data_IF_786173881928
#
_entry.id   IF_786173881928
#
_cell.length_a   1.000
_cell.length_b   1.000
_cell.length_c   1.000
_cell.angle_alpha   90.00
_cell.angle_beta   90.00
_cell.angle_gamma   90.00
#
_symmetry.space_group_name_H-M   'P 1'
#
loop_
_entity.id
_entity.type
_entity.pdbx_description
1 polymer ?
#
# COMPACT_ATOMS: atom_id res chain seq x y z
N UNK A 1 -2.73 -7.17 16.35
CA UNK A 1 -1.60 -7.38 17.51
C UNK A 1 -1.39 -8.70 17.22
N UNK A 2 0.00 -8.96 16.51
CA UNK A 2 0.87 -9.71 16.02
C UNK A 2 1.53 -10.79 17.29
N UNK A 3 0.97 -11.75 18.02
CA UNK A 3 1.84 -12.65 19.29
C UNK A 3 3.02 -12.80 18.14
N UNK A 4 4.05 -12.82 18.53
CA UNK A 4 5.30 -13.26 18.39
C UNK A 4 5.77 -13.87 19.60
N UNK A 5 4.81 -15.79 20.01
CA UNK A 5 5.31 -16.26 20.61
C UNK A 5 6.77 -16.60 20.68
N UNK A 6 7.53 -15.87 21.53
CA UNK A 6 8.90 -15.91 21.71
C UNK A 6 9.34 -17.58 22.58
N UNK A 7 9.66 -17.99 20.99
CA UNK A 7 9.89 -20.05 21.70
C UNK A 7 11.12 -19.70 22.02
N UNK A 8 10.82 -19.67 23.56
CA UNK A 8 12.31 -19.59 24.25
C UNK A 8 12.86 -20.98 24.29
N UNK A 9 12.84 -21.87 23.56
CA UNK A 9 13.35 -23.00 22.95
C UNK A 9 14.55 -23.31 22.58
N UNK A 10 15.25 -22.79 21.63
CA UNK A 10 16.31 -22.70 21.16
C UNK A 10 17.67 -22.54 22.07
N UNK A 11 17.64 -21.82 23.20
CA UNK A 11 18.86 -21.71 24.27
C UNK A 11 18.55 -23.30 24.78
N UNK A 12 17.69 -23.93 25.14
CA UNK A 12 17.39 -24.73 26.22
C UNK A 12 17.99 -26.03 25.32
N UNK A 13 17.57 -26.09 24.32
CA UNK A 13 18.04 -27.32 23.17
C UNK A 13 19.30 -27.09 23.06
N UNK A 14 20.08 -25.87 22.75
CA UNK A 14 21.35 -26.07 22.60
C UNK A 14 22.15 -26.28 24.36
N UNK A 15 21.53 -25.78 25.37
CA UNK A 15 22.06 -25.82 26.33
C UNK A 15 22.24 -27.21 26.99
N UNK A 16 20.89 -28.16 26.28
CA UNK A 16 20.90 -29.71 26.67
C UNK A 16 21.79 -30.39 25.25
N UNK A 17 22.03 -29.94 24.18
CA UNK A 17 23.42 -30.32 23.52
C UNK A 17 24.49 -30.58 23.64
N UNK A 18 24.96 -29.11 24.67
CA UNK A 18 25.92 -28.81 25.59
C UNK A 18 26.39 -29.64 26.23
N UNK A 19 25.55 -29.93 27.44
CA UNK A 19 25.28 -30.65 28.25
C UNK A 19 25.28 -32.38 27.71
N UNK A 20 24.57 -32.83 26.87
CA UNK A 20 24.68 -34.50 26.49
C UNK A 20 26.20 -34.21 25.97
N UNK A 21 26.64 -33.70 25.39
CA UNK A 21 28.06 -33.44 24.92
C UNK A 21 29.19 -33.70 26.27
N UNK A 22 29.09 -32.71 26.59
CA UNK A 22 29.83 -33.23 28.35
C UNK A 22 29.76 -34.37 29.06
N UNK A 23 28.33 -34.92 28.91
CA UNK A 23 28.28 -36.05 29.79
C UNK A 23 28.93 -36.73 29.17
N UNK A 24 29.03 -37.60 27.89
CA UNK A 24 29.47 -38.14 26.80
C UNK A 24 31.40 -37.86 27.08
N UNK A 25 31.58 -36.86 27.07
CA UNK A 25 32.76 -36.91 27.01
C UNK A 25 33.72 -36.86 28.62
N UNK A 26 32.62 -36.90 29.74
CA UNK A 26 33.28 -37.56 30.81
C UNK A 26 33.13 -39.00 30.90
N UNK A 27 32.12 -39.55 30.49
CA UNK A 27 32.21 -41.16 30.15
C UNK A 27 33.08 -42.02 28.65
N UNK A 28 33.10 -40.70 28.10
CA UNK A 28 34.65 -41.11 27.30
C UNK A 28 36.04 -41.01 27.57
N UNK A 29 36.33 -40.24 29.00
CA UNK A 29 37.27 -40.54 30.01
C UNK A 29 37.34 -41.26 31.02
N UNK A 30 36.55 -42.04 31.14
CA UNK A 30 36.14 -43.49 32.31
C UNK A 30 36.48 -44.79 31.19
N UNK A 31 36.45 -44.67 29.89
CA UNK A 31 36.04 -45.97 29.52
C UNK A 31 37.90 -46.15 28.32
N UNK A 32 38.21 -47.10 28.45
CA UNK A 32 39.40 -47.60 27.43
C UNK A 32 39.23 -47.64 26.13
N UNK A 33 38.71 -46.83 25.64
CA UNK A 33 38.67 -46.68 23.97
C UNK A 33 39.92 -46.60 23.21
N UNK A 34 40.59 -46.87 21.93
CA UNK A 34 41.47 -46.87 21.37
C UNK A 34 41.14 -45.31 20.71
N UNK A 35 42.36 -44.50 20.57
CA UNK A 35 42.61 -43.28 19.96
C UNK A 35 41.66 -42.92 18.80
N UNK A 36 42.03 -43.76 18.00
CA UNK A 36 41.02 -43.83 16.68
C UNK A 36 39.31 -44.11 16.85
N UNK A 37 38.60 -44.61 17.77
CA UNK A 37 37.79 -44.91 18.49
C UNK A 37 37.28 -43.55 18.55
N UNK A 38 37.88 -42.70 19.85
CA UNK A 38 37.53 -41.55 19.98
C UNK A 38 37.46 -40.52 19.23
N UNK A 39 38.11 -40.37 17.66
CA UNK A 39 38.35 -39.45 16.23
C UNK A 39 37.08 -39.91 15.64
N UNK A 40 36.49 -41.04 15.76
CA UNK A 40 35.42 -41.54 14.83
C UNK A 40 34.01 -41.38 15.26
N UNK A 41 34.11 -41.40 17.10
CA UNK A 41 33.04 -40.60 17.40
C UNK A 41 32.38 -39.51 17.36
N UNK A 42 33.86 -38.30 17.58
CA UNK A 42 34.36 -36.99 17.61
C UNK A 42 33.00 -36.63 16.57
N UNK A 43 33.82 -37.38 15.38
CA UNK A 43 33.65 -36.97 13.90
C UNK A 43 32.10 -37.46 13.37
N UNK A 44 31.77 -38.13 13.69
CA UNK A 44 30.55 -38.53 13.66
C UNK A 44 29.47 -37.84 14.38
N UNK A 45 29.93 -37.37 15.74
CA UNK A 45 28.85 -36.66 16.64
C UNK A 45 29.36 -34.79 16.19
N UNK A 46 30.14 -34.42 15.06
CA UNK A 46 29.96 -33.05 14.92
C UNK A 46 29.06 -33.05 13.03
N UNK A 47 29.12 -34.43 12.47
CA UNK A 47 28.07 -34.63 11.59
C UNK A 47 26.99 -34.76 11.83
N UNK A 48 26.49 -34.85 12.87
CA UNK A 48 25.26 -34.98 13.51
C UNK A 48 24.76 -33.63 13.36
N UNK A 49 25.93 -32.90 14.52
CA UNK A 49 24.93 -31.51 15.17
C UNK A 49 25.39 -30.64 13.90
N UNK A 50 25.84 -30.71 12.75
CA UNK A 50 26.19 -30.10 11.52
C UNK A 50 25.12 -29.96 10.67
N UNK A 51 24.20 -31.44 10.91
CA UNK A 51 23.07 -31.70 9.52
C UNK A 51 21.93 -31.27 10.92
N UNK A 52 22.00 -31.33 12.08
CA UNK A 52 20.58 -30.40 12.93
C UNK A 52 20.36 -29.48 12.43
N UNK A 53 21.79 -28.69 12.56
CA UNK A 53 21.95 -26.83 12.36
C UNK A 53 21.30 -26.57 10.97
N UNK A 54 21.92 -27.22 9.88
CA UNK A 54 21.68 -27.19 8.52
C UNK A 54 19.90 -27.27 8.16
N UNK A 55 19.30 -28.33 9.24
CA UNK A 55 17.76 -28.58 8.81
C UNK A 55 16.97 -27.41 9.63
N UNK A 56 17.50 -27.28 10.47
CA UNK A 56 17.17 -25.74 11.63
C UNK A 56 17.36 -24.42 10.48
N UNK A 57 18.07 -24.47 10.13
CA UNK A 57 18.35 -22.70 8.95
C UNK A 57 17.21 -23.35 7.83
N UNK A 58 17.71 -24.16 7.19
CA UNK A 58 16.61 -24.60 6.08
C UNK A 58 14.95 -24.50 6.29
N UNK A 59 14.47 -24.94 7.61
CA UNK A 59 13.73 -24.23 8.19
C UNK A 59 13.01 -23.18 8.14
N UNK A 60 14.08 -22.43 9.09
CA UNK A 60 14.04 -20.79 9.00
C UNK A 60 13.77 -20.26 8.15
N UNK A 61 14.51 -20.04 7.10
CA UNK A 61 14.34 -20.00 5.83
C UNK A 61 13.10 -20.09 4.66
N UNK A 62 12.64 -21.14 5.59
CA UNK A 62 11.59 -21.79 4.21
C UNK A 62 10.52 -21.04 4.90
N UNK A 63 10.26 -20.58 6.64
CA UNK A 63 9.69 -20.26 7.04
C UNK A 63 9.54 -18.55 7.14
N UNK A 64 10.72 -17.70 6.71
CA UNK A 64 10.95 -16.71 6.38
C UNK A 64 10.64 -16.40 5.36
N UNK A 65 11.00 -17.01 4.11
CA UNK A 65 10.26 -17.28 2.62
C UNK A 65 8.79 -17.20 2.27
N UNK A 66 8.09 -17.80 3.01
CA UNK A 66 6.70 -18.28 3.04
C UNK A 66 6.13 -16.59 3.73
N UNK A 67 6.93 -15.94 4.78
CA UNK A 67 5.72 -15.49 5.56
C UNK A 67 6.31 -13.56 4.16
N UNK A 68 7.38 -14.18 3.64
CA UNK A 68 7.99 -12.81 2.86
C UNK A 68 6.72 -12.81 1.44
N UNK A 69 6.67 -13.66 1.03
CA UNK A 69 5.60 -13.94 -0.40
C UNK A 69 4.11 -12.82 -0.38
N UNK A 70 3.68 -13.35 0.47
CA UNK A 70 2.32 -12.11 1.39
C UNK A 70 2.20 -11.43 1.63
N UNK A 71 3.44 -10.68 1.84
CA UNK A 71 4.21 -9.38 2.09
C UNK A 71 4.50 -8.48 0.61
N UNK A 72 5.14 -9.41 -0.21
CA UNK A 72 5.39 -8.60 -1.56
C UNK A 72 4.26 -8.78 -2.49
N UNK A 73 3.56 -9.77 -2.68
CA UNK A 73 2.27 -9.50 -3.42
C UNK A 73 1.38 -8.26 -2.92
N UNK A 74 1.02 -8.29 -1.25
CA UNK A 74 -0.09 -6.71 -0.86
C UNK A 74 1.05 -5.60 -1.17
N UNK A 75 2.12 -5.62 -1.06
CA UNK A 75 3.02 -4.20 -1.61
C UNK A 75 2.99 -3.87 -3.13
N UNK A 76 2.99 -4.80 -3.88
CA UNK A 76 2.54 -4.32 -5.08
C UNK A 76 1.45 -4.37 -5.50
N UNK A 77 0.06 -4.85 -4.86
CA UNK A 77 -1.23 -4.42 -5.25
C UNK A 77 -1.21 -3.65 -4.61
N UNK A 78 -0.43 -2.44 -3.23
CA UNK A 78 -0.80 -1.13 -2.82
C UNK A 78 0.04 -0.02 -4.01
N UNK A 79 1.05 -0.75 -5.00
CA UNK A 79 1.85 0.16 -5.46
C UNK A 79 0.41 0.24 -7.22
N UNK A 80 0.43 -0.63 -7.30
CA UNK A 80 -1.10 -0.33 -8.30
C UNK A 80 -1.64 0.38 -7.88
N UNK A 81 -2.82 0.37 -6.26
CA UNK A 81 -3.84 1.09 -6.47
C UNK A 81 -3.05 2.86 -6.11
N UNK A 82 -1.80 3.06 -5.42
CA UNK A 82 -0.88 4.30 -5.71
C UNK A 82 -1.39 4.96 -6.90
N UNK A 83 -0.35 4.41 -7.91
CA UNK A 83 -0.42 4.53 -9.36
C UNK A 83 -1.76 4.87 -9.57
N UNK A 84 -2.82 4.32 -9.68
CA UNK A 84 -4.36 4.48 -10.20
C UNK A 84 -4.36 5.64 -9.29
N UNK A 85 -4.72 6.07 -8.06
CA UNK A 85 -5.19 7.25 -7.09
C UNK A 85 -4.08 8.47 -7.81
N UNK A 86 -3.16 7.99 -7.98
CA UNK A 86 -1.93 9.52 -8.15
C UNK A 86 -2.38 9.94 -9.99
N UNK A 87 -3.25 8.72 -10.77
CA UNK A 87 -3.47 9.38 -12.08
C UNK A 87 -4.79 10.14 -12.17
N UNK A 88 -5.67 9.46 -10.98
CA UNK A 88 -6.44 10.10 -11.22
C UNK A 88 -6.68 11.65 -10.34
N UNK A 89 -5.83 11.87 -9.33
CA UNK A 89 -5.51 12.80 -8.80
C UNK A 89 -4.97 14.04 -10.14
N UNK A 90 -3.89 13.64 -11.02
CA UNK A 90 -3.71 14.40 -11.94
C UNK A 90 -4.67 14.61 -12.98
N UNK A 91 -5.18 13.96 -13.18
CA UNK A 91 -6.57 13.84 -13.95
C UNK A 91 -7.70 14.88 -14.22
N UNK A 92 -8.20 15.05 -12.17
CA UNK A 92 -9.10 16.20 -11.66
C UNK A 92 -8.64 17.38 -11.20
N UNK A 93 -6.89 17.51 -11.37
CA UNK A 93 -6.21 18.72 -10.95
C UNK A 93 -6.38 19.53 -12.25
N UNK A 94 -5.85 18.76 -13.45
CA UNK A 94 -6.42 18.93 -15.46
C UNK A 94 -7.65 19.38 -15.10
N UNK A 95 -8.55 18.81 -15.31
CA UNK A 95 -9.91 19.58 -15.20
C UNK A 95 -10.32 20.54 -14.09
N UNK A 96 -9.33 20.47 -13.34
CA UNK A 96 -10.27 22.18 -12.14
C UNK A 96 -8.95 23.43 -12.77
N UNK A 97 -7.84 23.18 -13.55
CA UNK A 97 -7.33 24.01 -13.66
C UNK A 97 -7.77 24.33 -14.86
N UNK A 98 -8.42 23.58 -16.12
CA UNK A 98 -8.62 24.21 -17.39
C UNK A 98 -9.55 25.28 -17.28
N UNK A 99 -9.11 26.38 -17.15
CA UNK A 99 -9.90 27.83 -16.87
C UNK A 99 -10.61 27.91 -18.31
N UNK A 100 -11.75 28.15 -18.45
CA UNK A 100 -12.84 28.56 -19.13
C UNK A 100 -12.68 30.06 -19.48
N UNK A 101 -13.02 30.50 -20.36
CA UNK A 101 -13.31 32.00 -20.73
C UNK A 101 -14.05 32.77 -19.16
N UNK A 102 -15.01 31.64 -18.98
CA UNK A 102 -15.67 32.10 -17.41
C UNK A 102 -14.98 31.95 -16.66
N UNK A 103 -14.58 32.81 -15.51
CA UNK A 103 -15.43 33.98 -14.94
C UNK A 103 -15.28 35.58 -15.51
N UNK A 104 -14.29 35.51 -16.40
CA UNK A 104 -14.04 37.02 -16.65
C UNK A 104 -14.97 37.49 -17.60
N UNK A 105 -15.80 37.38 -17.77
CA UNK A 105 -17.09 37.68 -18.99
C UNK A 105 -18.07 38.55 -18.17
N UNK A 106 -17.88 40.34 -18.53
CA UNK A 106 -18.79 40.77 -18.46
C UNK A 106 -19.84 40.91 -18.75
N UNK A 107 -21.34 40.54 -17.80
CA UNK A 107 -22.32 40.33 -18.48
C UNK A 107 -23.25 41.73 -17.98
N UNK A 108 -24.35 41.51 -18.52
CA UNK A 108 -25.52 43.27 -18.51
C UNK A 108 -25.41 42.61 -16.67
N UNK A 109 -25.62 43.81 -15.70
CA UNK A 109 -26.11 43.83 -14.03
C UNK A 109 -27.30 43.03 -13.99
N UNK A 110 -27.57 42.10 -12.76
CA UNK A 110 -28.59 41.51 -12.37
C UNK A 110 -30.25 42.67 -12.63
N UNK A 111 -29.87 43.71 -12.07
CA UNK A 111 -30.92 44.64 -11.93
C UNK A 111 -31.34 45.62 -13.72
N UNK A 112 -30.23 45.41 -14.37
CA UNK A 112 -31.03 45.34 -15.73
C UNK A 112 -31.50 44.27 -16.66
N UNK A 113 -30.64 43.29 -16.35
CA UNK A 113 -31.54 42.05 -16.93
C UNK A 113 -33.10 41.84 -16.70
N UNK A 114 -32.78 41.95 -15.23
CA UNK A 114 -34.42 41.95 -14.69
C UNK A 114 -35.46 42.99 -15.03
N UNK A 115 -35.02 43.95 -15.33
CA UNK A 115 -35.90 45.17 -15.73
C UNK A 115 -36.06 44.86 -17.70
N UNK A 116 -34.99 45.03 -18.46
CA UNK A 116 -35.47 44.83 -19.93
C UNK A 116 -35.06 43.50 -20.19
N UNK A 117 -35.41 42.21 -19.63
CA UNK A 117 -35.06 41.27 -20.57
C UNK A 117 -36.80 40.76 -20.97
N UNK A 118 -37.12 40.10 -21.96
CA UNK A 118 -38.22 39.41 -22.22
C UNK A 118 -38.56 38.35 -21.23
N UNK A 119 -40.59 37.98 -20.53
CA UNK A 119 -40.60 37.03 -20.05
C UNK A 119 -40.34 35.79 -20.41
N UNK A 120 -40.35 35.36 -21.58
CA UNK A 120 -40.18 34.28 -22.09
C UNK A 120 -38.57 34.06 -21.70
N UNK A 121 -37.45 34.72 -22.02
CA UNK A 121 -36.29 34.19 -20.89
C UNK A 121 -36.40 33.80 -20.03
N UNK A 122 -37.14 35.08 -18.85
CA UNK A 122 -36.82 35.02 -17.60
C UNK A 122 -37.80 33.92 -17.21
N UNK A 123 -38.64 33.54 -17.95
CA UNK A 123 -39.35 32.37 -16.97
C UNK A 123 -38.85 30.87 -17.74
N UNK A 124 -37.90 30.96 -18.68
CA UNK A 124 -37.43 29.43 -18.83
C UNK A 124 -36.37 28.89 -17.73
N UNK A 125 -36.55 27.48 -17.43
CA UNK A 125 -35.89 26.89 -16.46
C UNK A 125 -34.89 26.22 -17.13
N UNK A 126 -33.62 26.70 -17.16
CA UNK A 126 -32.28 26.18 -17.75
C UNK A 126 -31.79 24.91 -16.70
N UNK A 127 -31.72 25.29 -15.02
CA UNK A 127 -30.93 24.58 -14.55
C UNK A 127 -31.81 24.53 -13.13
N UNK A 128 -31.24 23.05 -12.36
CA UNK A 128 -31.78 23.34 -11.09
C UNK A 128 -31.30 23.98 -9.83
N UNK A 129 -29.78 24.59 -10.10
CA UNK A 129 -29.49 25.52 -9.46
C UNK A 129 -29.62 27.05 -9.48
N UNK A 130 -30.21 27.63 -8.80
CA UNK A 130 -30.43 28.86 -8.74
C UNK A 130 -29.65 30.02 -9.44
N UNK A 131 -28.62 29.98 -8.83
CA UNK A 131 -27.68 30.83 -9.00
C UNK A 131 -27.17 30.29 -11.10
N UNK A 132 -26.92 28.73 -10.89
CA UNK A 132 -26.45 29.06 -12.34
C UNK A 132 -27.27 28.97 -13.48
N UNK A 133 -28.79 29.09 -13.39
CA UNK A 133 -29.59 29.16 -13.81
C UNK A 133 -29.96 30.70 -14.82
N UNK A 134 -29.78 31.85 -13.10
CA UNK A 134 -29.47 33.15 -13.29
C UNK A 134 -28.69 33.52 -14.16
N UNK A 135 -27.40 32.65 -14.23
CA UNK A 135 -26.24 33.46 -15.09
C UNK A 135 -26.76 32.68 -16.38
N UNK A 136 -27.54 31.64 -16.96
CA UNK A 136 -27.60 31.30 -18.14
C UNK A 136 -28.75 31.78 -18.80
N UNK A 137 -29.67 32.60 -17.92
CA UNK A 137 -30.38 33.52 -18.37
C UNK A 137 -30.21 34.92 -18.83
N UNK A 138 -29.43 35.05 -18.51
CA UNK A 138 -28.09 36.51 -18.66
C UNK A 138 -28.06 36.14 -19.63
N UNK A 139 -26.65 35.24 -20.18
CA UNK A 139 -25.97 34.71 -21.50
C UNK A 139 -26.88 34.49 -22.35
N UNK A 140 -28.38 34.28 -21.82
CA UNK A 140 -28.99 33.96 -23.36
C UNK A 140 -30.13 35.33 -23.78
N UNK A 141 -29.94 36.23 -22.60
CA UNK A 141 -30.28 37.23 -23.12
C UNK A 141 -29.21 38.21 -24.09
N UNK A 142 -28.01 38.50 -23.50
CA UNK A 142 -26.96 39.33 -24.22
C UNK A 142 -26.88 37.97 -25.90
N UNK A 143 -27.34 37.14 -25.91
CA UNK A 143 -26.82 36.61 -27.36
C UNK A 143 -28.01 36.88 -28.23
N UNK A 144 -29.38 37.05 -27.37
CA UNK A 144 -30.44 37.80 -27.83
C UNK A 144 -30.58 38.97 -28.54
N UNK A 145 -29.92 39.78 -27.74
CA UNK A 145 -29.92 41.06 -27.97
C UNK A 145 -28.84 41.13 -29.12
N UNK A 146 -27.38 40.44 -29.23
CA UNK A 146 -26.71 40.50 -29.95
C UNK A 146 -27.00 39.59 -31.49
N UNK A 147 -28.15 38.89 -31.49
CA UNK A 147 -29.07 38.65 -32.52
C UNK A 147 -30.05 39.54 -33.23
N UNK A 148 -30.33 39.98 -32.51
CA UNK A 148 -30.90 41.15 -32.98
C UNK A 148 -30.58 42.70 -33.50
N UNK A 149 -29.38 42.60 -33.40
CA UNK A 149 -28.41 43.90 -33.84
C UNK A 149 -28.03 43.99 -34.91
N UNK A 150 -28.03 42.29 -35.57
CA UNK A 150 -27.34 42.07 -36.64
C UNK A 150 -28.16 41.41 -37.68
#
# INVERSE_FOLDING_TARGET
MLAIKKESQPKSQLRELVTRILLNFVTLRQGRLSSLGLLIWFTVLLKQANRSILLEEDRVKADTERAKAPVDLTTLQLHNLMYEKNHYVKAIKACKDFKTKYPDIELVPEEEFLRDAPEDIKSSALSTDNAHDLMLKRLNYELFQASNLF
#
